data_IF_719881369624
#
_entry.id   IF_719881369624
#
_cell.length_a   1.000
_cell.length_b   1.000
_cell.length_c   1.000
_cell.angle_alpha   90.00
_cell.angle_beta   90.00
_cell.angle_gamma   90.00
#
_symmetry.space_group_name_H-M   'P 1'
#
loop_
_entity.id
_entity.type
_entity.pdbx_description
1 polymer ?
#
# COMPACT_ATOMS: atom_id res chain seq x y z
N UNK A 1 82.35 -12.70 1.63
CA UNK A 1 81.48 -14.17 1.17
C UNK A 1 80.23 -13.73 1.85
N UNK A 2 79.04 -13.15 0.94
CA UNK A 2 78.59 -13.63 -0.31
C UNK A 2 77.64 -14.57 -0.10
N UNK A 3 76.37 -14.04 0.96
CA UNK A 3 75.27 -14.46 0.57
C UNK A 3 74.45 -14.72 -0.63
N UNK A 4 73.82 -15.30 -1.13
CA UNK A 4 73.27 -15.23 -2.60
C UNK A 4 71.96 -13.86 -2.74
N UNK A 5 71.84 -13.35 -3.55
CA UNK A 5 71.23 -12.30 -3.98
C UNK A 5 69.85 -13.11 -4.79
N UNK A 6 68.74 -12.13 -4.34
CA UNK A 6 67.24 -12.36 -5.25
C UNK A 6 67.78 -12.55 -6.37
N UNK A 7 67.03 -12.82 -6.97
CA UNK A 7 66.94 -12.44 -8.91
C UNK A 7 65.28 -11.96 -8.87
N UNK A 8 65.13 -11.06 -10.04
CA UNK A 8 64.22 -9.96 -9.83
C UNK A 8 62.93 -10.92 -10.58
N UNK A 9 61.70 -10.07 -10.39
CA UNK A 9 60.27 -10.41 -11.18
C UNK A 9 59.53 -11.22 -12.40
N UNK A 10 58.56 -11.77 -11.93
CA UNK A 10 57.77 -11.48 -12.98
C UNK A 10 56.27 -11.62 -12.08
N UNK A 11 55.93 -9.96 -12.60
CA UNK A 11 54.56 -9.27 -12.13
C UNK A 11 53.40 -9.77 -12.95
N UNK A 12 52.89 -11.02 -13.20
CA UNK A 12 51.89 -11.25 -13.94
C UNK A 12 50.54 -10.56 -13.92
N UNK A 13 50.52 -9.70 -14.63
CA UNK A 13 48.66 -8.44 -14.05
C UNK A 13 48.04 -9.54 -14.33
N UNK A 14 47.24 -9.61 -13.15
CA UNK A 14 45.72 -10.26 -12.95
C UNK A 14 44.57 -9.14 -13.24
N UNK A 15 43.84 -8.02 -14.26
CA UNK A 15 43.30 -7.59 -13.66
C UNK A 15 42.48 -7.38 -13.21
N UNK A 16 41.87 -7.59 -11.56
CA UNK A 16 40.84 -7.73 -10.72
C UNK A 16 39.69 -6.76 -11.83
N UNK A 17 39.01 -7.97 -12.50
CA UNK A 17 37.72 -7.62 -12.95
C UNK A 17 36.29 -6.88 -11.90
N UNK A 18 36.15 -5.60 -11.42
CA UNK A 18 35.71 -5.20 -10.40
C UNK A 18 33.73 -5.57 -10.90
N UNK A 19 33.90 -6.58 -9.54
CA UNK A 19 32.36 -7.24 -9.30
C UNK A 19 31.64 -5.63 -8.91
N UNK A 20 31.14 -5.61 -10.06
CA UNK A 20 29.68 -4.32 -9.79
C UNK A 20 29.08 -4.89 -8.51
N UNK A 21 28.97 -4.29 -7.23
CA UNK A 21 28.20 -4.52 -6.06
C UNK A 21 26.90 -4.05 -6.61
N UNK A 22 25.84 -4.91 -6.33
CA UNK A 22 24.85 -5.10 -6.92
C UNK A 22 24.31 -3.72 -6.03
N UNK A 23 23.32 -2.18 -6.64
CA UNK A 23 22.95 -1.61 -5.63
C UNK A 23 21.98 -1.95 -4.31
N UNK A 24 21.74 -2.24 -3.75
CA UNK A 24 20.99 -2.55 -2.69
C UNK A 24 19.45 -1.53 -2.97
N UNK A 25 18.66 -2.16 -3.45
CA UNK A 25 17.53 -1.37 -3.34
C UNK A 25 16.88 -1.40 -2.18
N UNK A 26 16.89 -0.09 -1.21
CA UNK A 26 16.39 -0.14 0.13
C UNK A 26 15.03 0.44 0.26
N UNK A 27 14.44 -0.94 -0.60
CA UNK A 27 12.74 -0.92 -0.69
C UNK A 27 13.12 -1.97 0.74
N UNK A 28 12.51 -2.21 1.72
CA UNK A 28 12.13 -3.41 2.61
C UNK A 28 11.39 -4.25 1.79
N UNK A 29 11.60 -5.63 0.92
CA UNK A 29 10.89 -6.20 0.26
C UNK A 29 10.05 -7.37 1.29
N UNK A 30 9.14 -7.01 1.90
CA UNK A 30 8.31 -7.97 2.27
C UNK A 30 7.58 -8.31 1.51
N UNK A 31 8.00 -9.58 1.15
CA UNK A 31 7.49 -10.54 -0.11
C UNK A 31 6.65 -11.24 1.03
N UNK A 32 5.26 -10.33 0.62
CA UNK A 32 3.82 -10.87 1.04
C UNK A 32 3.42 -11.98 -0.07
N UNK A 33 2.95 -13.07 0.93
CA UNK A 33 2.05 -14.51 0.18
C UNK A 33 1.48 -13.81 -0.69
N UNK A 34 0.77 -13.77 -2.30
CA UNK A 34 -0.77 -13.25 -2.56
C UNK A 34 -1.60 -13.92 -1.89
N UNK A 35 -2.57 -13.43 -2.36
CA UNK A 35 -4.44 -13.10 -1.45
C UNK A 35 -4.33 -14.85 -2.08
N UNK A 36 -5.29 -15.56 -1.17
CA UNK A 36 -5.68 -17.04 -1.38
C UNK A 36 -4.76 -18.18 -1.39
N UNK A 37 -3.55 -18.10 -1.83
CA UNK A 37 -2.04 -19.06 -1.35
C UNK A 37 -1.64 -18.81 0.35
N UNK A 38 -2.03 -19.99 0.62
CA UNK A 38 -1.42 -20.40 1.91
C UNK A 38 -0.31 -19.77 2.15
N UNK A 39 0.17 -19.62 3.42
CA UNK A 39 1.62 -19.40 4.29
C UNK A 39 2.15 -20.89 3.95
N UNK A 40 3.40 -21.36 4.35
CA UNK A 40 3.72 -22.45 5.03
C UNK A 40 3.30 -22.53 6.69
N UNK A 41 2.38 -23.73 7.22
CA UNK A 41 1.91 -23.34 8.61
C UNK A 41 3.06 -23.07 10.31
N UNK A 42 4.23 -22.64 9.39
CA UNK A 42 5.08 -22.52 10.67
C UNK A 42 5.28 -21.04 11.11
N UNK A 43 4.92 -20.15 10.64
CA UNK A 43 5.14 -18.50 10.26
C UNK A 43 3.07 -18.12 10.63
N UNK A 44 3.19 -18.85 11.96
CA UNK A 44 1.70 -17.58 12.87
C UNK A 44 1.50 -17.57 13.73
N UNK A 45 2.13 -16.53 14.42
CA UNK A 45 0.89 -15.94 15.58
C UNK A 45 1.48 -16.28 16.98
N UNK A 46 2.34 -16.00 17.41
CA UNK A 46 3.15 -15.38 18.49
C UNK A 46 3.65 -14.26 18.85
N UNK A 47 2.61 -13.50 19.67
CA UNK A 47 2.45 -11.47 20.04
C UNK A 47 4.40 -11.92 20.62
N UNK A 48 4.63 -10.62 20.16
CA UNK A 48 6.66 -10.33 20.73
C UNK A 48 7.43 -11.55 19.50
N UNK A 49 6.97 -12.00 19.01
CA UNK A 49 7.89 -12.54 18.14
C UNK A 49 8.63 -12.02 16.62
N UNK A 50 9.55 -12.46 16.22
CA UNK A 50 10.35 -11.68 14.83
C UNK A 50 9.37 -11.12 13.76
N UNK A 51 7.94 -11.73 13.71
CA UNK A 51 6.68 -11.19 12.34
C UNK A 51 5.89 -10.17 13.43
N UNK A 52 5.82 -8.81 12.17
CA UNK A 52 5.09 -8.51 12.97
C UNK A 52 3.28 -8.50 13.58
N UNK A 53 3.29 -8.70 14.60
CA UNK A 53 2.02 -8.85 15.45
C UNK A 53 0.91 -7.75 14.98
N UNK A 54 -0.32 -8.06 14.16
CA UNK A 54 -1.22 -6.96 14.23
C UNK A 54 -1.08 -5.87 15.13
N UNK A 55 -1.89 -6.75 16.53
CA UNK A 55 -1.58 -5.84 17.79
C UNK A 55 -0.22 -5.13 18.42
N UNK A 56 0.65 -5.53 17.38
CA UNK A 56 1.95 -5.05 17.58
C UNK A 56 2.28 -3.52 16.22
N UNK A 57 1.24 -3.27 15.85
CA UNK A 57 1.48 -2.38 14.35
C UNK A 57 0.89 -1.18 15.02
N UNK A 58 1.44 0.14 13.92
CA UNK A 58 1.15 1.42 14.66
C UNK A 58 -0.64 1.58 14.34
N UNK A 59 -1.28 0.60 13.92
CA UNK A 59 -2.57 0.80 13.35
C UNK A 59 -3.76 0.09 14.30
N UNK A 60 -2.94 -0.88 15.42
CA UNK A 60 -3.80 -1.47 16.62
C UNK A 60 -3.61 -1.04 17.75
N UNK A 61 -3.33 -0.04 17.93
CA UNK A 61 -2.93 1.07 19.44
C UNK A 61 -3.52 2.14 19.05
N UNK A 62 -3.61 2.79 20.21
CA UNK A 62 -4.08 4.19 20.62
C UNK A 62 -4.13 5.17 19.91
N UNK A 63 -2.80 4.99 19.34
CA UNK A 63 -2.92 6.22 18.14
C UNK A 63 -4.00 6.33 17.00
N UNK A 64 -4.00 5.07 16.40
CA UNK A 64 -4.49 4.93 15.17
C UNK A 64 -6.11 4.34 16.44
N UNK A 65 -6.14 4.38 17.64
CA UNK A 65 -7.94 3.69 18.76
C UNK A 65 -9.39 4.39 18.29
N UNK A 66 -8.73 5.79 17.64
CA UNK A 66 -9.91 6.75 16.80
C UNK A 66 -10.64 6.30 15.35
N UNK A 67 -11.75 5.74 15.11
CA UNK A 67 -12.56 5.78 14.05
C UNK A 67 -12.20 6.97 12.97
N UNK A 68 -11.13 7.09 12.31
CA UNK A 68 -11.17 8.68 11.43
C UNK A 68 -12.30 8.57 10.60
N UNK A 69 -12.65 9.67 10.65
CA UNK A 69 -13.98 9.90 9.70
C UNK A 69 -13.31 10.69 8.69
N UNK A 70 -12.92 11.74 8.58
CA UNK A 70 -12.05 12.58 7.93
C UNK A 70 -10.74 13.14 8.27
N UNK A 71 -9.64 13.19 7.38
CA UNK A 71 -8.85 13.40 8.27
C UNK A 71 -7.61 14.71 7.18
N UNK A 72 -7.15 15.56 8.08
CA UNK A 72 -5.97 16.37 6.96
C UNK A 72 -5.62 16.12 6.38
N UNK A 73 -4.37 14.63 6.51
CA UNK A 73 -3.76 14.08 5.43
C UNK A 73 -4.51 13.63 4.34
N UNK A 74 -5.58 13.58 4.58
CA UNK A 74 -6.58 12.58 3.23
C UNK A 74 -7.35 13.63 2.82
N UNK A 75 -7.83 15.43 2.99
CA UNK A 75 -7.58 16.33 2.42
C UNK A 75 -6.70 16.68 1.58
N UNK A 76 -5.18 16.76 1.59
CA UNK A 76 -4.59 17.03 0.76
C UNK A 76 -4.11 15.92 0.00
N UNK A 77 -3.62 14.38 -0.07
CA UNK A 77 -4.29 13.78 -0.91
C UNK A 77 -5.29 14.16 -1.89
N UNK A 78 -6.30 13.93 -1.61
CA UNK A 78 -7.45 14.84 -2.51
C UNK A 78 -7.41 16.19 -3.43
N UNK A 79 -6.87 17.19 -2.35
CA UNK A 79 -6.07 17.77 -2.88
C UNK A 79 -4.86 17.47 -3.90
N UNK A 80 -4.16 16.98 -3.88
CA UNK A 80 -3.33 16.61 -4.67
C UNK A 80 -3.60 15.54 -6.14
N UNK A 81 -4.57 14.77 -6.01
CA UNK A 81 -5.10 14.09 -6.70
C UNK A 81 -5.84 15.19 -7.90
N UNK A 82 -6.51 16.05 -6.71
CA UNK A 82 -7.33 17.17 -7.95
C UNK A 82 -7.03 17.93 -8.91
N UNK A 83 -5.54 18.40 -8.08
CA UNK A 83 -4.63 19.49 -8.56
C UNK A 83 -3.84 18.33 -9.96
N UNK A 84 -3.26 17.27 -9.48
CA UNK A 84 -2.85 16.53 -10.91
C UNK A 84 -3.76 16.15 -11.85
N UNK A 85 -4.76 15.93 -11.93
CA UNK A 85 -6.18 16.31 -12.58
C UNK A 85 -6.42 16.83 -13.43
N UNK A 86 -6.08 18.25 -12.42
CA UNK A 86 -6.36 19.74 -13.36
C UNK A 86 -4.92 19.72 -14.03
N UNK A 87 -4.02 19.14 -14.05
CA UNK A 87 -2.88 19.41 -14.81
C UNK A 87 -1.64 20.74 -13.62
N UNK A 88 -1.76 20.59 -12.67
CA UNK A 88 -1.08 21.69 -11.78
C UNK A 88 -0.64 20.45 -10.87
N UNK A 89 0.76 20.26 -11.99
CA UNK A 89 1.77 19.17 -10.80
C UNK A 89 2.63 19.66 -9.61
N UNK A 90 3.31 21.25 -10.03
CA UNK A 90 3.41 21.52 -9.07
C UNK A 90 2.73 21.77 -7.55
N UNK A 91 1.25 21.69 -7.89
CA UNK A 91 0.47 21.83 -6.27
C UNK A 91 0.32 20.65 -6.12
N UNK A 92 0.34 19.66 -6.98
CA UNK A 92 0.00 18.38 -6.79
C UNK A 92 0.70 17.65 -5.84
N UNK A 93 2.38 18.00 -6.40
CA UNK A 93 3.35 17.32 -5.37
C UNK A 93 3.07 18.25 -3.95
N UNK A 94 3.49 19.25 -4.11
CA UNK A 94 3.49 20.10 -2.73
C UNK A 94 2.21 19.19 -1.64
N UNK A 95 1.07 19.11 -2.51
CA UNK A 95 -0.15 18.42 -1.29
C UNK A 95 0.00 17.27 -1.24
N UNK A 96 0.77 16.14 -2.01
CA UNK A 96 0.90 15.00 -1.92
C UNK A 96 2.09 14.61 -0.51
N UNK A 97 3.43 15.40 -0.60
CA UNK A 97 4.32 15.97 0.47
C UNK A 97 3.87 16.15 1.24
N UNK A 98 3.04 17.28 1.73
CA UNK A 98 2.05 17.67 3.06
C UNK A 98 1.18 16.61 3.52
N UNK A 99 0.69 15.99 2.95
CA UNK A 99 -0.03 14.71 3.30
C UNK A 99 0.31 13.47 3.24
N UNK A 100 1.80 13.05 3.36
CA UNK A 100 2.98 12.11 3.84
C UNK A 100 3.27 12.72 5.04
N UNK A 101 3.60 13.84 5.28
CA UNK A 101 4.18 14.66 6.20
C UNK A 101 3.08 14.27 7.33
N UNK A 102 2.28 15.07 7.00
CA UNK A 102 0.75 15.00 7.89
C UNK A 102 0.42 13.49 8.78
N UNK A 103 0.17 12.68 7.70
CA UNK A 103 0.16 10.91 8.24
C UNK A 103 1.09 11.07 9.37
N UNK A 104 2.58 10.98 8.71
CA UNK A 104 3.88 10.40 9.71
C UNK A 104 3.82 11.19 10.55
N UNK A 105 3.57 12.60 11.25
CA UNK A 105 3.22 13.26 12.44
C UNK A 105 2.54 12.47 13.14
N UNK A 106 1.12 12.35 12.57
CA UNK A 106 0.16 11.64 13.09
C UNK A 106 0.67 10.73 14.06
N UNK A 107 0.75 9.51 12.90
CA UNK A 107 1.40 7.91 13.64
C UNK A 107 2.53 7.95 14.23
N UNK A 108 3.60 9.18 14.11
CA UNK A 108 5.32 9.25 15.06
C UNK A 108 4.74 9.79 16.30
N UNK A 109 3.54 10.06 16.75
CA UNK A 109 3.50 10.15 18.39
C UNK A 109 3.59 9.43 19.10
N UNK A 110 3.99 7.90 18.25
CA UNK A 110 4.02 6.53 19.26
C UNK A 110 3.34 6.13 20.14
N UNK A 111 2.61 5.00 19.96
CA UNK A 111 1.48 4.39 21.01
C UNK A 111 1.85 3.74 22.12
N UNK A 112 1.33 4.16 23.36
CA UNK A 112 1.31 4.08 24.35
C UNK A 112 0.67 3.03 25.61
N UNK A 113 -0.70 3.07 24.93
CA UNK A 113 -1.88 2.94 25.76
C UNK A 113 -2.70 1.40 25.11
N UNK A 114 -2.16 0.44 25.09
CA UNK A 114 -2.56 -1.04 24.99
C UNK A 114 -2.24 -2.23 25.64
N UNK A 115 -2.68 -3.13 26.09
CA UNK A 115 -2.00 -4.34 26.69
C UNK A 115 -1.91 -4.83 25.44
N UNK A 116 -0.38 -6.03 25.38
CA UNK A 116 1.05 -5.58 26.67
C UNK A 116 1.47 -4.48 26.31
N UNK A 117 2.00 -3.44 26.93
CA UNK A 117 2.76 -2.32 26.80
C UNK A 117 3.75 -2.30 26.12
N UNK A 118 3.75 -1.95 24.63
CA UNK A 118 4.67 -1.28 23.84
C UNK A 118 4.61 0.19 23.27
N UNK A 119 5.91 0.36 23.18
CA UNK A 119 6.53 2.23 23.24
C UNK A 119 7.07 1.42 21.55
N UNK A 120 6.60 2.40 20.72
CA UNK A 120 7.09 2.39 19.31
C UNK A 120 8.00 3.80 19.72
N UNK A 121 8.96 3.31 18.90
CA UNK A 121 9.73 4.80 18.71
C UNK A 121 8.83 5.45 17.90
N UNK A 122 9.28 7.27 18.60
CA UNK A 122 8.58 8.36 18.26
C UNK A 122 9.29 8.28 16.60
N UNK A 123 8.48 8.80 15.29
CA UNK A 123 8.81 9.13 14.27
C UNK A 123 9.48 10.99 14.14
N UNK A 124 10.56 10.86 14.27
CA UNK A 124 11.21 12.69 14.49
C UNK A 124 11.13 12.68 13.03
N UNK A 125 11.55 14.66 12.77
CA UNK A 125 10.94 15.54 11.80
C UNK A 125 11.73 14.80 10.69
N UNK A 126 13.38 14.91 11.62
CA UNK A 126 14.57 14.43 10.69
C UNK A 126 14.07 12.99 9.49
N UNK A 127 13.28 11.95 10.24
CA UNK A 127 13.11 10.87 9.41
C UNK A 127 11.89 10.55 8.50
N UNK A 128 11.14 11.79 8.46
CA UNK A 128 10.12 12.23 7.89
C UNK A 128 10.66 12.86 6.51
N UNK A 129 11.74 13.76 6.80
CA UNK A 129 12.44 14.69 6.06
C UNK A 129 13.26 13.23 4.72
N UNK A 130 13.75 12.35 5.77
CA UNK A 130 14.46 11.69 5.38
C UNK A 130 13.41 10.67 3.84
N UNK A 131 12.33 10.22 4.14
CA UNK A 131 11.83 9.65 3.72
C UNK A 131 11.07 10.74 2.67
N UNK A 132 10.52 11.78 2.64
CA UNK A 132 10.10 12.74 1.71
C UNK A 132 11.26 12.84 0.35
N UNK A 133 12.66 12.87 1.02
CA UNK A 133 13.57 12.77 -0.04
C UNK A 133 13.93 11.42 -0.59
N UNK A 134 13.09 10.66 -0.20
CA UNK A 134 13.33 9.21 -0.81
C UNK A 134 12.88 8.47 -2.55
N UNK A 135 13.43 7.89 -2.85
CA UNK A 135 12.94 7.42 -4.40
C UNK A 135 11.26 6.59 -4.39
N UNK A 136 10.34 6.73 -2.50
CA UNK A 136 9.22 6.35 -2.38
C UNK A 136 8.20 7.32 -2.70
N UNK A 137 9.03 8.72 -2.98
CA UNK A 137 8.20 9.84 -2.89
C UNK A 137 8.98 10.66 -4.67
N UNK A 138 8.10 10.93 -5.70
CA UNK A 138 8.25 11.85 -6.25
C UNK A 138 8.75 13.12 -6.01
N UNK A 139 10.34 13.22 -6.50
CA UNK A 139 11.24 14.79 -6.32
C UNK A 139 10.99 15.92 -7.15
N UNK A 140 10.32 15.49 -8.25
CA UNK A 140 9.89 16.99 -8.89
C UNK A 140 8.85 16.59 -9.75
N UNK A 141 8.20 17.44 -10.20
CA UNK A 141 7.18 17.58 -10.98
C UNK A 141 6.90 16.45 -12.26
N UNK A 142 8.27 16.48 -12.95
CA UNK A 142 8.39 15.11 -14.31
C UNK A 142 7.85 13.79 -13.69
N UNK A 143 8.77 13.68 -12.38
CA UNK A 143 8.67 12.42 -11.16
C UNK A 143 6.63 11.78 -11.63
N UNK A 144 6.53 12.80 -11.19
CA UNK A 144 4.82 12.88 -11.03
C UNK A 144 4.02 12.42 -12.83
N UNK A 145 4.33 11.57 -12.89
CA UNK A 145 3.72 11.06 -14.40
C UNK A 145 2.08 10.69 -14.43
N UNK A 146 1.94 9.60 -13.14
CA UNK A 146 0.68 9.64 -12.83
C UNK A 146 -0.07 9.44 -11.62
N UNK A 147 -1.01 8.71 -11.42
CA UNK A 147 -1.85 9.14 -9.86
C UNK A 147 -0.95 8.03 -8.84
N UNK A 148 -0.58 7.18 -9.20
CA UNK A 148 0.38 5.91 -8.46
C UNK A 148 0.31 6.54 -7.52
N UNK A 149 1.76 7.07 -7.34
CA UNK A 149 2.12 7.62 -6.41
C UNK A 149 1.45 8.04 -5.10
N UNK A 150 0.28 9.26 -5.57
CA UNK A 150 -0.29 9.33 -4.88
C UNK A 150 -1.21 8.93 -3.87
N UNK A 151 -1.97 7.82 -5.05
CA UNK A 151 -2.94 6.83 -4.16
C UNK A 151 -2.36 5.93 -3.45
N UNK A 152 -0.79 5.55 -3.82
CA UNK A 152 -0.32 4.35 -2.92
C UNK A 152 -0.01 5.28 -1.48
N UNK A 153 0.50 6.42 -1.38
CA UNK A 153 0.59 7.44 -0.04
C UNK A 153 -1.08 7.10 0.76
N UNK A 154 -1.82 7.66 -0.28
CA UNK A 154 -3.48 7.69 0.32
C UNK A 154 -4.06 6.15 1.01
N UNK A 155 -3.83 5.01 0.02
CA UNK A 155 -4.09 4.02 1.19
C UNK A 155 -3.03 3.45 1.85
N UNK A 156 -2.29 4.00 2.10
CA UNK A 156 -0.79 3.71 3.34
C UNK A 156 -2.08 4.33 4.47
N UNK A 157 -1.59 5.66 4.26
CA UNK A 157 -2.23 5.97 5.04
C UNK A 157 -4.19 6.50 5.89
N UNK A 158 -4.46 5.70 4.88
CA UNK A 158 -5.93 5.32 5.08
C UNK A 158 -6.15 3.57 5.34
N UNK A 159 -5.00 3.08 5.63
CA UNK A 159 -5.47 1.82 5.73
C UNK A 159 -6.35 1.09 6.90
N UNK A 160 -6.67 1.67 7.79
CA UNK A 160 -8.51 1.65 8.35
C UNK A 160 -9.38 2.20 8.44
N UNK A 161 -9.78 3.00 7.26
CA UNK A 161 -11.01 3.93 7.12
C UNK A 161 -11.27 3.30 5.76
N UNK A 162 -12.18 3.50 5.46
CA UNK A 162 -13.22 2.39 4.52
C UNK A 162 -13.05 3.31 3.10
N UNK A 163 -13.00 4.02 3.25
CA UNK A 163 -12.92 5.02 1.92
C UNK A 163 -11.92 4.51 0.98
N UNK A 164 -10.81 4.01 1.51
CA UNK A 164 -9.43 2.97 0.95
C UNK A 164 -10.33 2.28 0.02
N UNK A 165 -10.79 1.87 0.38
CA UNK A 165 -12.46 0.91 -0.68
C UNK A 165 -12.88 1.44 -1.73
N UNK A 166 -13.63 2.57 -1.47
CA UNK A 166 -14.13 3.88 -2.22
C UNK A 166 -13.09 3.96 -3.23
N UNK A 167 -11.82 4.45 -2.92
CA UNK A 167 -10.58 4.86 -3.84
C UNK A 167 -10.77 3.95 -4.86
N UNK A 168 -10.09 2.71 -4.45
CA UNK A 168 -10.05 1.14 -5.15
C UNK A 168 -11.12 1.03 -6.27
N UNK A 169 -11.95 1.10 -5.92
CA UNK A 169 -13.32 0.91 -6.93
C UNK A 169 -13.57 1.96 -7.74
N UNK A 170 -13.75 3.66 -7.18
CA UNK A 170 -13.13 4.36 -8.33
C UNK A 170 -12.13 4.92 -9.61
N UNK A 171 -11.15 3.77 -9.24
CA UNK A 171 -10.07 3.60 -10.08
C UNK A 171 -9.91 1.91 -10.66
N UNK A 172 -10.96 1.34 -10.14
CA UNK A 172 -10.82 0.50 -11.44
C UNK A 172 -9.76 -1.15 -10.63
N UNK A 173 -9.30 -0.84 -9.67
CA UNK A 173 -8.24 -1.59 -8.58
C UNK A 173 -6.86 -1.90 -9.96
N UNK A 174 -6.80 -0.14 -11.04
CA UNK A 174 -5.93 -0.59 -11.91
C UNK A 174 -4.54 -1.02 -11.07
N UNK A 175 -3.97 -1.90 -11.85
CA UNK A 175 -2.58 -2.10 -11.20
C UNK A 175 -1.47 -1.37 -11.60
N UNK A 176 -1.55 -0.20 -12.29
CA UNK A 176 -0.50 0.41 -12.66
C UNK A 176 -0.49 1.71 -11.66
N UNK A 177 -1.88 1.62 -10.88
CA UNK A 177 -1.84 2.43 -9.81
C UNK A 177 -1.89 2.23 -8.35
N UNK A 178 -2.26 0.81 -7.89
CA UNK A 178 -2.06 0.03 -7.06
C UNK A 178 -1.27 -1.29 -6.97
N UNK A 179 -0.08 -1.14 -7.51
CA UNK A 179 1.13 -2.21 -7.59
C UNK A 179 0.99 -3.06 -6.45
N UNK A 180 1.77 -4.49 -7.17
CA UNK A 180 1.15 -5.29 -6.19
C UNK A 180 -0.38 -5.82 -5.44
N UNK A 181 -1.45 -4.97 -5.70
CA UNK A 181 -2.86 -5.38 -5.60
C UNK A 181 -3.41 -6.56 -6.62
N UNK A 182 -2.96 -7.75 -6.09
CA UNK A 182 -2.89 -9.01 -7.06
C UNK A 182 -4.07 -9.43 -6.83
N UNK A 183 -4.82 -9.97 -7.61
CA UNK A 183 -6.78 -10.97 -7.46
C UNK A 183 -6.44 -12.38 -6.77
N UNK A 184 -6.80 -12.54 -6.08
CA UNK A 184 -6.94 -13.76 -4.94
C UNK A 184 -6.83 -14.89 -5.98
N UNK A 185 -5.95 -16.19 -5.30
CA UNK A 185 -5.81 -17.39 -5.99
C UNK A 185 -7.40 -18.19 -5.72
N UNK A 186 -7.74 -19.33 -6.02
CA UNK A 186 -9.17 -19.58 -5.72
C UNK A 186 -10.45 -18.89 -5.49
N UNK A 187 -10.29 -17.86 -6.02
CA UNK A 187 -11.83 -16.51 -6.11
C UNK A 187 -12.65 -17.24 -6.28
N UNK A 188 -13.29 -16.84 -6.12
CA UNK A 188 -15.43 -17.66 -6.98
C UNK A 188 -14.86 -17.86 -8.42
N UNK A 189 -15.36 -19.23 -9.18
CA UNK A 189 -14.95 -18.77 -10.54
C UNK A 189 -15.79 -18.51 -11.32
N UNK A 190 -17.35 -17.79 -11.15
CA UNK A 190 -18.26 -17.22 -11.81
C UNK A 190 -17.76 -15.18 -11.52
N UNK A 191 -17.17 -15.07 -10.95
CA UNK A 191 -16.51 -13.88 -10.88
C UNK A 191 -15.27 -13.76 -11.22
N UNK A 192 -14.28 -14.97 -11.26
CA UNK A 192 -12.72 -15.24 -11.51
C UNK A 192 -12.66 -15.38 -13.22
N UNK A 193 -14.13 -15.97 -13.79
CA UNK A 193 -14.20 -15.91 -15.38
C UNK A 193 -14.85 -14.45 -16.44
N UNK A 194 -14.94 -13.41 -15.60
CA UNK A 194 -15.22 -12.23 -15.85
C UNK A 194 -14.19 -11.86 -16.86
N UNK A 195 -14.72 -11.12 -18.00
CA UNK A 195 -13.86 -11.06 -19.22
C UNK A 195 -13.29 -9.56 -18.84
N UNK A 196 -14.03 -8.73 -18.02
CA UNK A 196 -13.23 -7.58 -17.56
C UNK A 196 -12.86 -7.98 -16.36
N UNK A 197 -11.03 -7.36 -16.27
CA UNK A 197 -11.10 -8.08 -15.03
C UNK A 197 -11.30 -7.07 -13.76
N UNK A 198 -11.58 -5.64 -14.63
CA UNK A 198 -11.88 -4.81 -13.23
C UNK A 198 -13.35 -4.91 -12.56
N UNK A 199 -14.00 -5.82 -13.05
CA UNK A 199 -15.16 -6.15 -12.86
C UNK A 199 -15.26 -7.51 -12.00
N UNK A 200 -14.02 -8.72 -11.81
CA UNK A 200 -13.67 -9.75 -10.76
C UNK A 200 -14.04 -8.92 -9.47
N UNK A 201 -13.54 -7.83 -9.01
CA UNK A 201 -13.34 -7.53 -7.44
C UNK A 201 -14.99 -7.27 -6.84
N UNK A 202 -15.09 -7.40 -6.19
CA UNK A 202 -16.14 -6.76 -5.31
C UNK A 202 -16.51 -5.19 -5.51
N UNK A 203 -17.17 -4.62 -5.76
CA UNK A 203 -17.67 -3.27 -5.83
C UNK A 203 -19.00 -2.79 -5.04
N UNK A 204 -19.38 -3.82 -4.50
CA UNK A 204 -20.85 -3.29 -3.66
C UNK A 204 -21.22 -4.88 -2.63
N UNK A 205 -21.74 -4.76 -1.64
CA UNK A 205 -22.36 -5.45 -0.69
C UNK A 205 -23.56 -6.39 -1.23
N UNK A 206 -24.31 -7.29 -0.58
CA UNK A 206 -25.44 -8.18 -1.19
C UNK A 206 -26.19 -7.46 -0.22
N UNK A 207 -27.84 -7.21 -0.50
CA UNK A 207 -28.95 -6.83 0.21
C UNK A 207 -28.87 -7.46 1.69
N UNK A 208 -29.01 -7.05 2.42
CA UNK A 208 -29.61 -7.65 3.55
C UNK A 208 -30.65 -9.54 3.79
N UNK A 209 -30.07 -10.09 4.15
CA UNK A 209 -31.08 -11.23 4.21
C UNK A 209 -32.43 -10.98 4.47
N UNK A 210 -32.65 -9.95 5.46
CA UNK A 210 -34.11 -9.34 5.54
C UNK A 210 -34.80 -8.49 4.34
N UNK A 211 -34.06 -7.68 3.72
CA UNK A 211 -34.72 -7.47 2.65
C UNK A 211 -35.44 -8.28 1.81
N UNK A 212 -34.27 -9.45 1.83
CA UNK A 212 -34.74 -10.46 0.67
C UNK A 212 -36.33 -11.30 1.01
N UNK A 213 -36.34 -11.57 2.55
CA UNK A 213 -37.56 -12.12 3.23
C UNK A 213 -38.46 -11.09 2.64
N UNK A 214 -38.75 -9.56 3.29
CA UNK A 214 -39.54 -8.80 3.71
C UNK A 214 -39.76 -7.60 2.29
N UNK A 215 -39.07 -7.65 1.52
CA UNK A 215 -39.53 -7.03 0.06
C UNK A 215 -38.87 -7.64 -1.17
N UNK A 216 -38.78 -8.55 -1.19
CA UNK A 216 -38.05 -9.69 -2.50
C UNK A 216 -38.67 -9.06 -3.98
N UNK A 217 -39.43 -8.23 -4.28
CA UNK A 217 -39.82 -7.37 -5.47
C UNK A 217 -38.74 -6.84 -5.92
N UNK A 218 -38.07 -5.82 -4.77
CA UNK A 218 -37.65 -5.00 -4.93
C UNK A 218 -35.75 -5.03 -5.28
N UNK A 219 -35.45 -7.12 -4.61
CA UNK A 219 -34.42 -7.31 -4.69
C UNK A 219 -34.63 -7.54 -5.98
N UNK A 220 -35.23 -8.26 -6.27
CA UNK A 220 -35.73 -8.79 -7.81
C UNK A 220 -35.60 -7.76 -8.80
N UNK A 221 -36.40 -6.28 -8.83
CA UNK A 221 -36.08 -5.45 -9.25
C UNK A 221 -34.43 -4.82 -9.84
N UNK A 222 -33.62 -4.63 -8.46
CA UNK A 222 -32.26 -4.32 -8.44
C UNK A 222 -31.13 -6.03 -8.90
N UNK A 223 -31.85 -7.29 -8.95
CA UNK A 223 -30.67 -8.09 -9.62
C UNK A 223 -30.32 -8.88 -8.53
N UNK A 224 -30.33 -8.63 -6.86
CA UNK A 224 -30.18 -8.71 -5.77
C UNK A 224 -29.99 -10.25 -5.70
N UNK A 225 -30.30 -10.63 -6.32
CA UNK A 225 -29.86 -12.20 -6.40
C UNK A 225 -29.32 -13.20 -7.43
N UNK A 226 -28.63 -12.03 -8.27
CA UNK A 226 -27.79 -11.96 -9.30
C UNK A 226 -26.62 -12.48 -8.68
N UNK A 227 -25.83 -13.81 -9.15
CA UNK A 227 -24.45 -14.11 -9.03
C UNK A 227 -23.27 -13.25 -8.47
N UNK A 228 -23.71 -12.33 -9.67
CA UNK A 228 -22.57 -11.67 -10.08
C UNK A 228 -23.20 -10.02 -9.21
N UNK A 229 -24.11 -9.66 -8.43
CA UNK A 229 -24.33 -8.39 -8.41
C UNK A 229 -23.27 -7.55 -7.19
N UNK A 230 -22.56 -8.67 -6.55
CA UNK A 230 -21.20 -7.44 -5.71
C UNK A 230 -20.47 -7.11 -6.56
N UNK A 231 -20.26 -7.51 -7.55
CA UNK A 231 -19.32 -6.89 -8.44
C UNK A 231 -20.10 -5.72 -9.85
N UNK A 232 -21.24 -5.67 -9.73
CA UNK A 232 -21.77 -4.45 -10.19
C UNK A 232 -21.45 -3.18 -9.90
N UNK A 233 -20.65 -2.13 -10.80
CA UNK A 233 -20.19 -0.89 -10.68
C UNK A 233 -21.46 -0.28 -10.03
N UNK A 234 -21.61 0.81 -8.91
CA UNK A 234 -22.04 1.60 -8.67
C UNK A 234 -22.24 3.13 -9.31
N UNK A 235 -23.45 3.90 -8.97
CA UNK A 235 -23.15 4.96 -9.80
C UNK A 235 -22.00 5.74 -10.06
N UNK A 236 -21.25 5.58 -8.62
CA UNK A 236 -20.19 6.79 -8.58
C UNK A 236 -18.73 6.25 -9.28
N UNK A 237 -18.60 4.69 -9.74
CA UNK A 237 -17.11 3.83 -10.12
C UNK A 237 -18.21 3.31 -11.52
N UNK A 238 -18.82 3.79 -12.26
CA UNK A 238 -19.35 3.40 -13.43
C UNK A 238 -18.86 4.29 -14.10
N UNK A 239 -18.29 3.71 -15.21
CA UNK A 239 -17.82 5.21 -16.86
C UNK A 239 -18.77 5.63 -17.48
#
# INVERSE_FOLDING_TARGET
MGGPGEPPAHHTGRVRAGRARPVRRHHAAVVGANPGVGTSSTTNLTPGSTITDFYGSWYARDIAGYFEVITYHELKFIEAEAAFRAGNKARALAALKEGIRAHMKKIGAGGTFSPPAVTLPAITDAQIAAYLASAAVPQTEADLTTLRPIMEQKYIALFLNPDSWSDLRRLDFDPNIYVNFTYPSNANPVLASKTDPTLRYPRRLLPGATEVLYNPAEIARIGGNDADYITRPMWFDSK
#
